data_IF_728810919909
#
_entry.id   IF_728810919909
#
_cell.length_a   1.000
_cell.length_b   1.000
_cell.length_c   1.000
_cell.angle_alpha   90.00
_cell.angle_beta   90.00
_cell.angle_gamma   90.00
#
_symmetry.space_group_name_H-M   'P 1'
#
loop_
_entity.id
_entity.type
_entity.pdbx_description
1 polymer ?
#
# COMPACT_ATOMS: atom_id res chain seq x y z
N UNK A 1 -2.83 30.30 12.36
CA UNK A 1 -1.90 29.23 11.20
C UNK A 1 -1.36 29.25 9.88
N UNK A 2 -0.60 29.02 9.72
CA UNK A 2 -0.41 29.51 8.22
C UNK A 2 -0.35 28.78 6.87
N UNK A 3 -1.19 29.47 6.27
CA UNK A 3 -1.75 28.76 4.78
C UNK A 3 -0.51 27.86 4.01
N UNK A 4 0.86 28.20 4.39
CA UNK A 4 1.98 27.56 3.89
C UNK A 4 1.58 26.23 4.31
N UNK A 5 1.30 25.75 5.15
CA UNK A 5 1.24 24.17 6.31
C UNK A 5 0.23 23.54 5.04
N UNK A 6 -0.92 23.93 4.79
CA UNK A 6 -2.05 23.07 4.06
C UNK A 6 -1.42 23.00 3.03
N UNK A 7 -1.19 24.07 1.98
CA UNK A 7 -0.33 23.75 0.48
C UNK A 7 0.43 22.74 0.39
N UNK A 8 1.15 22.70 1.63
CA UNK A 8 2.20 21.64 1.48
C UNK A 8 2.07 19.97 1.46
N UNK A 9 1.07 19.68 2.94
CA UNK A 9 0.64 18.84 3.04
C UNK A 9 -0.33 18.19 1.68
N UNK A 10 -1.02 19.09 0.91
CA UNK A 10 -2.15 18.77 -0.01
C UNK A 10 -1.12 18.27 -1.07
N UNK A 11 0.17 19.13 -0.63
CA UNK A 11 0.93 18.80 -2.57
C UNK A 11 1.27 17.39 -1.97
N UNK A 12 2.01 16.79 -0.69
CA UNK A 12 2.22 15.66 -0.16
C UNK A 12 1.35 14.68 -0.48
N UNK A 13 0.10 15.18 -0.23
CA UNK A 13 -0.89 14.27 -0.38
C UNK A 13 -0.98 13.31 -1.55
N UNK A 14 -0.95 14.38 -2.58
CA UNK A 14 -1.00 14.00 -4.05
C UNK A 14 -0.41 12.98 -4.63
N UNK A 15 1.14 13.23 -3.66
CA UNK A 15 2.36 12.78 -4.59
C UNK A 15 2.59 11.08 -3.89
N UNK A 16 1.76 10.81 -2.52
CA UNK A 16 1.77 9.90 -1.96
C UNK A 16 0.74 8.81 -2.35
N UNK A 17 -0.50 9.86 -2.68
CA UNK A 17 -1.79 8.60 -3.41
C UNK A 17 -1.13 7.90 -4.55
N UNK A 18 -0.61 9.09 -5.99
CA UNK A 18 0.33 8.50 -7.35
C UNK A 18 1.12 7.44 -6.75
N UNK A 19 1.85 7.42 -5.47
CA UNK A 19 2.96 6.09 -4.93
C UNK A 19 1.85 5.11 -4.69
N UNK A 20 1.12 5.05 -3.74
CA UNK A 20 -0.10 4.05 -3.30
C UNK A 20 -0.46 3.51 -4.91
N UNK A 21 -0.99 4.37 -5.44
CA UNK A 21 -1.88 4.13 -6.80
C UNK A 21 -0.57 2.99 -7.62
N UNK A 22 0.14 3.44 -7.59
CA UNK A 22 1.01 2.61 -8.38
C UNK A 22 1.35 1.38 -7.92
N UNK A 23 1.69 1.22 -6.75
CA UNK A 23 1.63 0.32 -5.77
C UNK A 23 1.12 -0.66 -5.59
N UNK A 24 -0.21 -0.39 -5.35
CA UNK A 24 -1.22 -1.38 -5.92
C UNK A 24 -1.75 -1.71 -7.42
N UNK A 25 -1.04 -1.24 -8.44
CA UNK A 25 -1.17 -1.81 -9.79
C UNK A 25 -0.22 -2.59 -9.99
N UNK A 26 0.94 -2.39 -9.09
CA UNK A 26 2.12 -3.83 -9.49
C UNK A 26 1.67 -4.90 -9.06
N UNK A 27 1.10 -5.19 -7.71
CA UNK A 27 1.00 -6.13 -6.72
C UNK A 27 -0.16 -6.94 -7.91
N UNK A 28 -0.96 -6.46 -8.40
CA UNK A 28 -1.74 -7.96 -9.50
C UNK A 28 -0.90 -8.21 -10.74
N UNK A 29 0.12 -7.56 -10.93
CA UNK A 29 0.94 -8.05 -12.27
C UNK A 29 1.96 -8.60 -11.67
N UNK A 30 2.32 -8.88 -10.30
CA UNK A 30 3.42 -9.66 -9.35
C UNK A 30 2.83 -10.62 -9.40
N UNK A 31 1.37 -10.97 -8.83
CA UNK A 31 0.79 -12.13 -8.21
C UNK A 31 0.54 -12.84 -10.07
N UNK A 32 0.15 -12.38 -11.20
CA UNK A 32 -0.02 -12.62 -12.28
C UNK A 32 1.06 -13.83 -12.64
N UNK A 33 1.99 -13.19 -12.37
CA UNK A 33 3.73 -13.56 -13.09
C UNK A 33 3.51 -15.18 -12.43
N UNK A 34 3.20 -15.61 -11.31
CA UNK A 34 3.47 -16.14 -10.59
C UNK A 34 1.84 -17.44 -10.51
N UNK A 35 0.92 -16.91 -11.26
CA UNK A 35 -0.40 -17.29 -11.33
C UNK A 35 -0.90 -17.66 -10.01
N UNK A 36 -1.02 -16.54 -9.13
CA UNK A 36 -1.80 -16.36 -7.94
C UNK A 36 -2.80 -15.46 -7.86
N UNK A 37 -4.24 -16.29 -7.23
CA UNK A 37 -4.82 -15.36 -6.69
C UNK A 37 -5.05 -15.03 -5.24
N UNK A 38 -5.49 -13.82 -5.20
CA UNK A 38 -4.96 -13.68 -3.95
C UNK A 38 -6.20 -13.61 -2.67
N UNK A 39 -7.11 -14.35 -3.09
CA UNK A 39 -8.10 -14.43 -2.46
C UNK A 39 -8.26 -16.23 -1.76
N UNK A 40 -7.32 -16.93 -2.78
CA UNK A 40 -7.55 -18.33 -2.89
C UNK A 40 -5.45 -19.04 -1.86
N UNK A 41 -4.84 -17.45 -1.96
CA UNK A 41 -3.63 -18.05 -1.70
C UNK A 41 -2.79 -19.16 -1.85
N UNK A 42 -2.92 -20.23 -3.18
CA UNK A 42 -2.57 -21.02 -3.73
C UNK A 42 -1.26 -20.69 -3.95
N UNK A 43 -0.69 -22.40 -3.51
CA UNK A 43 1.44 -21.76 -4.16
C UNK A 43 1.47 -23.03 -4.34
N UNK A 44 1.06 -24.01 -4.23
CA UNK A 44 1.32 -25.40 -4.29
C UNK A 44 1.87 -25.29 -5.47
N UNK A 45 1.74 -25.54 -6.47
CA UNK A 45 2.22 -25.26 -7.97
C UNK A 45 4.02 -25.15 -8.10
N UNK A 46 3.86 -24.00 -6.81
CA UNK A 46 5.63 -23.06 -7.59
C UNK A 46 6.30 -23.95 -6.68
N UNK A 47 7.51 -24.19 -7.17
CA UNK A 47 8.96 -24.84 -6.63
C UNK A 47 9.69 -23.49 -5.73
N UNK A 48 10.19 -24.30 -5.40
CA UNK A 48 11.48 -23.59 -4.39
C UNK A 48 11.78 -22.45 -4.39
N UNK A 49 12.34 -22.42 -5.86
CA UNK A 49 13.14 -21.18 -6.32
C UNK A 49 11.96 -19.76 -6.79
N UNK A 50 11.07 -20.17 -7.53
CA UNK A 50 9.73 -19.65 -7.62
C UNK A 50 8.75 -18.95 -6.19
N UNK A 51 8.60 -20.00 -5.77
CA UNK A 51 8.72 -19.26 -4.22
C UNK A 51 9.18 -18.31 -3.17
N UNK A 52 10.35 -18.78 -3.39
CA UNK A 52 11.00 -17.71 -3.02
C UNK A 52 11.56 -16.42 -3.46
N UNK A 53 11.89 -16.50 -4.87
CA UNK A 53 11.20 -15.42 -5.44
C UNK A 53 9.76 -14.11 -5.46
N UNK A 54 8.97 -15.11 -5.31
CA UNK A 54 7.64 -14.29 -5.31
C UNK A 54 7.67 -13.99 -3.55
N UNK A 55 8.17 -14.75 -2.50
CA UNK A 55 8.23 -14.10 -1.06
C UNK A 55 9.09 -12.68 -1.31
N UNK A 56 10.20 -12.71 -2.24
CA UNK A 56 10.96 -11.42 -2.09
C UNK A 56 10.12 -10.10 -2.49
N UNK A 57 9.65 -10.42 -3.39
CA UNK A 57 8.75 -9.54 -4.90
C UNK A 57 7.62 -9.29 -3.29
N UNK A 58 7.09 -9.81 -2.90
CA UNK A 58 5.67 -9.44 -2.10
C UNK A 58 5.58 -8.99 -1.09
N UNK A 59 6.98 -9.54 -0.58
CA UNK A 59 7.65 -8.33 0.51
C UNK A 59 8.33 -7.09 0.29
N UNK A 60 8.29 -6.51 -1.10
CA UNK A 60 9.21 -5.62 -1.19
C UNK A 60 7.96 -4.70 -1.39
N UNK A 61 6.53 -5.34 -2.07
CA UNK A 61 5.81 -4.81 -2.57
C UNK A 61 5.14 -4.34 -1.52
N UNK A 62 4.48 -4.74 -0.46
CA UNK A 62 4.09 -4.86 0.84
C UNK A 62 4.58 -3.99 1.58
N UNK A 63 5.78 -3.66 1.42
CA UNK A 63 6.73 -3.01 2.08
C UNK A 63 6.50 -1.27 1.58
N UNK A 64 6.45 -1.63 0.58
CA UNK A 64 6.41 -0.08 -0.73
C UNK A 64 5.61 0.73 -0.34
N UNK A 65 4.13 -0.65 -0.37
CA UNK A 65 3.14 -0.34 -0.26
C UNK A 65 2.71 0.40 1.27
N UNK A 66 2.99 -0.08 2.33
CA UNK A 66 2.61 0.64 3.23
C UNK A 66 3.26 1.72 3.83
N UNK A 67 4.42 2.22 3.22
CA UNK A 67 5.34 3.11 3.63
C UNK A 67 4.47 4.36 2.68
N UNK A 68 4.18 4.06 1.54
CA UNK A 68 3.16 5.23 0.90
C UNK A 68 1.75 5.18 1.81
N UNK A 69 1.26 4.24 2.18
CA UNK A 69 -0.13 4.29 2.55
C UNK A 69 -0.51 5.58 3.96
N UNK A 70 1.02 5.04 4.64
CA UNK A 70 1.18 5.04 6.12
C UNK A 70 1.25 6.91 5.98
N UNK A 71 2.29 6.65 5.21
CA UNK A 71 2.46 8.87 5.30
C UNK A 71 1.01 9.18 4.49
N UNK A 72 0.83 8.69 3.62
CA UNK A 72 -0.98 9.41 3.57
C UNK A 72 -2.46 9.67 4.78
N UNK A 73 -1.81 8.76 5.40
CA UNK A 73 -2.83 8.43 6.36
C UNK A 73 -2.18 9.67 7.74
N UNK A 74 -1.22 9.55 7.50
CA UNK A 74 -0.41 10.61 8.86
C UNK A 74 -0.83 12.00 8.07
N UNK A 75 -0.52 12.08 7.35
CA UNK A 75 -1.11 14.02 6.29
C UNK A 75 -2.28 13.58 6.02
N UNK A 76 -2.84 12.95 6.30
CA UNK A 76 -4.64 13.05 6.36
C UNK A 76 -4.92 13.75 7.66
N UNK A 77 -4.27 12.38 8.96
CA UNK A 77 -4.62 13.53 10.23
C UNK A 77 -4.09 14.81 10.09
N UNK A 78 -3.02 15.25 9.91
CA UNK A 78 -2.50 17.01 9.93
C UNK A 78 -3.42 17.39 9.43
N UNK A 79 -4.15 17.20 8.24
CA UNK A 79 -5.19 18.42 7.74
C UNK A 79 -6.51 18.16 8.35
N UNK A 80 -6.73 17.20 9.03
CA UNK A 80 -8.03 17.18 10.21
C UNK A 80 -7.52 17.87 11.47
N UNK A 81 -6.07 18.26 11.44
CA UNK A 81 -6.13 19.31 12.65
C UNK A 81 -6.74 20.91 11.89
N UNK A 82 -6.30 20.76 11.04
CA UNK A 82 -6.27 22.26 10.50
C UNK A 82 -7.86 22.67 9.90
N UNK A 83 -8.79 21.46 9.89
CA UNK A 83 -9.88 21.22 9.20
C UNK A 83 -11.24 22.77 9.88
N UNK A 84 -10.65 23.27 10.87
CA UNK A 84 -11.43 24.20 11.59
C UNK A 84 -10.75 25.90 11.44
N UNK A 85 -10.06 26.17 10.43
CA UNK A 85 -10.04 27.13 9.41
C UNK A 85 -10.62 27.22 8.23
N UNK A 86 -11.60 28.17 8.17
CA UNK A 86 -12.34 27.87 6.79
C UNK A 86 -11.43 28.10 5.01
N UNK A 87 -10.37 28.90 5.32
CA UNK A 87 -9.53 29.22 4.53
C UNK A 87 -8.57 27.76 4.09
N UNK A 88 -8.50 26.81 5.60
CA UNK A 88 -7.75 25.67 5.11
C UNK A 88 -8.31 25.03 4.40
N UNK A 89 -9.83 24.94 4.82
CA UNK A 89 -10.60 23.95 3.76
C UNK A 89 -10.91 23.93 2.72
N UNK A 90 -10.88 25.36 2.05
CA UNK A 90 -11.35 25.77 0.83
C UNK A 90 -9.79 25.27 -0.19
N UNK A 91 -8.67 25.29 0.55
CA UNK A 91 -7.40 25.11 -0.10
C UNK A 91 -7.17 23.32 -0.26
N UNK A 92 -7.85 22.45 0.89
CA UNK A 92 -7.96 21.22 0.81
C UNK A 92 -9.57 21.01 -0.18
N UNK A 93 -10.19 21.10 -0.13
CA UNK A 93 -11.10 21.50 -1.09
C UNK A 93 -10.57 21.23 -2.68
N UNK A 94 -10.00 22.25 -3.21
CA UNK A 94 -9.42 22.62 -4.25
C UNK A 94 -8.26 21.39 -4.43
N UNK A 95 -7.70 20.84 -3.84
CA UNK A 95 -6.87 20.08 -3.77
C UNK A 95 -7.05 19.07 -4.12
N UNK A 96 -8.28 18.41 -3.16
CA UNK A 96 -9.18 17.50 -3.60
C UNK A 96 -9.19 16.99 -5.10
N UNK A 97 -10.13 18.41 -5.27
CA UNK A 97 -10.30 18.56 -6.86
C UNK A 97 -9.51 18.32 -7.92
N UNK A 98 -8.56 18.91 -7.40
CA UNK A 98 -7.19 18.63 -8.60
C UNK A 98 -6.47 17.18 -8.51
N UNK A 99 -6.37 16.72 -7.48
CA UNK A 99 -5.64 15.52 -7.28
C UNK A 99 -6.43 13.95 -7.06
N UNK A 100 -7.83 14.46 -6.92
CA UNK A 100 -8.74 13.44 -6.77
C UNK A 100 -8.99 12.54 -5.18
N UNK A 101 -9.81 12.61 -4.76
CA UNK A 101 -10.13 12.37 -3.14
C UNK A 101 -9.64 10.90 -2.91
N UNK A 102 -8.33 10.73 -2.09
CA UNK A 102 -7.52 9.59 -1.94
C UNK A 102 -7.74 9.06 -0.75
N UNK A 103 -9.34 9.17 -0.11
CA UNK A 103 -9.61 8.52 0.86
C UNK A 103 -9.97 7.02 0.83
N UNK A 104 -10.35 6.68 -0.30
CA UNK A 104 -10.84 5.59 -0.49
C UNK A 104 -9.12 4.28 -0.59
N UNK A 105 -8.29 5.33 -1.31
CA UNK A 105 -6.82 5.01 -1.60
C UNK A 105 -6.37 4.31 -0.15
N UNK A 106 -6.41 4.77 0.86
CA UNK A 106 -5.91 4.86 2.19
C UNK A 106 -7.14 3.31 2.58
N UNK A 107 -8.17 2.97 2.64
CA UNK A 107 -9.05 2.03 3.03
C UNK A 107 -8.42 0.52 2.15
N UNK A 108 -8.30 0.74 0.48
CA UNK A 108 -8.35 0.00 -0.32
C UNK A 108 -6.76 -0.46 0.13
N UNK A 109 -5.35 0.52 -0.23
CA UNK A 109 -4.42 0.03 0.38
C UNK A 109 -4.26 -0.87 1.66
N UNK A 110 -4.83 -0.46 2.71
CA UNK A 110 -4.92 -1.52 4.00
C UNK A 110 -5.50 -2.45 3.78
N UNK A 111 -6.67 -2.99 3.32
CA UNK A 111 -6.93 -4.10 2.75
C UNK A 111 -6.20 -5.00 1.93
N UNK A 112 -5.48 -3.95 1.05
CA UNK A 112 -4.23 -4.82 -0.07
C UNK A 112 -3.07 -5.20 1.31
N UNK A 113 -2.55 -4.31 1.80
CA UNK A 113 -1.68 -5.26 2.96
C UNK A 113 -1.94 -6.03 3.59
N UNK A 114 -3.24 -6.21 4.45
CA UNK A 114 -3.87 -7.44 4.95
C UNK A 114 -3.36 -8.73 4.20
N UNK A 115 -4.17 -8.57 2.60
CA UNK A 115 -3.74 -9.76 1.80
C UNK A 115 -3.15 -10.23 1.75
N UNK A 116 -1.88 -9.46 1.25
CA UNK A 116 -0.28 -9.82 1.07
C UNK A 116 0.24 -10.39 2.48
N UNK A 117 -0.16 -9.72 3.55
CA UNK A 117 0.26 -10.78 5.10
C UNK A 117 -0.53 -11.97 5.36
N UNK A 118 -1.89 -12.43 4.76
CA UNK A 118 -2.17 -13.44 4.88
C UNK A 118 -0.94 -14.49 3.98
N UNK A 119 -0.94 -13.97 2.38
CA UNK A 119 -0.29 -14.83 1.65
C UNK A 119 1.28 -14.44 2.48
N UNK A 120 1.68 -13.67 2.33
CA UNK A 120 3.07 -13.96 2.70
C UNK A 120 3.39 -15.45 4.31
N UNK A 121 2.27 -15.28 5.12
CA UNK A 121 1.83 -16.41 6.21
C UNK A 121 1.93 -17.63 5.76
N UNK A 122 1.16 -17.78 4.20
CA UNK A 122 1.17 -19.00 3.47
C UNK A 122 2.35 -19.44 2.98
N UNK A 123 2.82 -18.71 2.32
CA UNK A 123 4.45 -19.03 2.15
C UNK A 123 5.34 -19.10 2.85
N UNK A 124 5.42 -18.68 4.30
CA UNK A 124 5.96 -18.90 5.14
C UNK A 124 5.85 -20.25 5.82
N UNK A 125 4.33 -20.34 5.79
CA UNK A 125 3.91 -21.73 6.29
C UNK A 125 4.71 -23.30 5.28
N UNK A 126 4.92 -22.79 3.79
CA UNK A 126 5.19 -23.75 3.47
C UNK A 126 6.88 -24.56 3.19
N UNK A 127 7.54 -23.13 3.79
CA UNK A 127 8.94 -23.36 4.11
C UNK A 127 9.27 -24.70 4.99
N UNK A 128 9.35 -24.99 6.53
CA UNK A 128 9.13 -25.92 7.00
C UNK A 128 8.05 -27.22 6.34
N UNK A 129 7.28 -27.11 5.96
CA UNK A 129 6.73 -28.26 5.28
C UNK A 129 7.67 -29.31 3.86
N UNK A 130 8.44 -28.19 3.57
CA UNK A 130 9.34 -28.13 2.19
C UNK A 130 10.64 -28.54 2.63
N UNK A 131 11.04 -28.79 4.05
CA UNK A 131 12.44 -28.52 4.44
C UNK A 131 13.24 -27.66 4.20
N UNK A 132 12.71 -26.34 3.81
CA UNK A 132 13.52 -25.25 3.55
C UNK A 132 14.04 -24.43 4.73
N UNK A 133 15.26 -23.79 4.52
CA UNK A 133 15.17 -22.70 5.76
C UNK A 133 14.31 -21.64 5.85
N UNK A 134 14.18 -21.41 6.93
CA UNK A 134 13.51 -20.30 7.66
C UNK A 134 14.02 -19.02 7.05
N UNK A 135 13.27 -18.45 6.25
CA UNK A 135 13.73 -17.06 5.52
C UNK A 135 13.80 -15.95 6.93
N UNK A 136 15.21 -15.11 7.05
CA UNK A 136 15.15 -14.20 7.69
C UNK A 136 14.25 -12.69 6.86
#
# INVERSE_FOLDING_TARGET
MPRSNSVQICRQIGLYQKQAQRHLSTIPIILSDYNIQLLDCNISHLDDYILHSLRLEIRDAKASLFKAYSKLTQLHSEWQLLQNDRVERTVFDESISKYGDYREMISSSAQQVEQLDLLMNEIDKSYPERNLPVPS
#
